data_IF_730488418898
#
_entry.id   IF_730488418898
#
_cell.length_a   1.000
_cell.length_b   1.000
_cell.length_c   1.000
_cell.angle_alpha   90.00
_cell.angle_beta   90.00
_cell.angle_gamma   90.00
#
_symmetry.space_group_name_H-M   'P 1'
#
loop_
_entity.id
_entity.type
_entity.pdbx_description
1 polymer ?
#
# COMPACT_ATOMS: atom_id res chain seq x y z
N UNK A 1 -18.41 -0.36 32.49
CA UNK A 1 -19.44 0.04 31.07
C UNK A 1 -18.77 1.20 30.49
N UNK A 2 -17.35 0.69 30.04
CA UNK A 2 -16.60 1.60 29.39
C UNK A 2 -15.33 1.21 28.49
N UNK A 3 -15.15 0.41 28.16
CA UNK A 3 -14.02 -0.55 27.42
C UNK A 3 -14.94 -0.33 25.82
N UNK A 4 -15.97 -0.47 25.78
CA UNK A 4 -16.52 -0.28 24.12
C UNK A 4 -16.17 0.90 23.78
N UNK A 5 -16.05 2.38 24.16
CA UNK A 5 -15.74 3.40 23.68
C UNK A 5 -14.19 3.75 23.63
N UNK A 6 -13.53 3.27 24.21
CA UNK A 6 -12.01 2.99 24.50
C UNK A 6 -11.74 2.36 22.77
N UNK A 7 -12.31 1.05 22.88
CA UNK A 7 -12.00 -0.04 21.63
C UNK A 7 -12.50 1.30 20.33
N UNK A 8 -13.11 1.74 20.45
CA UNK A 8 -14.16 2.49 19.39
C UNK A 8 -12.89 3.42 18.86
N UNK A 9 -12.34 4.39 19.89
CA UNK A 9 -11.17 4.96 19.70
C UNK A 9 -9.66 4.87 19.17
N UNK A 10 -9.86 3.33 19.69
CA UNK A 10 -8.37 2.95 19.21
C UNK A 10 -8.27 2.50 17.59
N UNK A 11 -10.06 1.87 17.31
CA UNK A 11 -10.10 1.36 16.18
C UNK A 11 -9.77 2.57 15.08
N UNK A 12 -10.39 3.89 15.39
CA UNK A 12 -10.33 4.85 14.79
C UNK A 12 -8.51 5.75 14.71
N UNK A 13 -8.17 5.48 15.77
CA UNK A 13 -7.10 6.47 16.01
C UNK A 13 -5.78 5.39 15.15
N UNK A 14 -6.38 4.33 14.88
CA UNK A 14 -5.19 3.22 14.46
C UNK A 14 -5.25 4.08 12.83
N UNK A 15 -6.52 4.50 12.51
CA UNK A 15 -6.66 5.06 10.99
C UNK A 15 -6.29 6.32 10.73
N UNK A 16 -4.91 6.87 11.45
CA UNK A 16 -5.09 8.32 10.96
C UNK A 16 -3.42 8.63 10.53
N UNK A 17 -2.46 7.93 11.55
CA UNK A 17 -0.83 7.98 11.48
C UNK A 17 -0.37 7.81 9.84
N UNK A 18 -1.00 5.91 9.48
CA UNK A 18 -0.96 5.92 7.96
C UNK A 18 -1.24 6.05 7.07
N UNK A 19 -2.37 7.21 7.00
CA UNK A 19 -3.05 8.10 6.12
C UNK A 19 -2.12 9.07 5.47
N UNK A 20 -1.42 10.02 6.76
CA UNK A 20 -0.26 10.79 5.97
C UNK A 20 1.20 10.19 5.47
N UNK A 21 1.47 8.99 5.80
CA UNK A 21 2.34 8.22 5.30
C UNK A 21 2.24 7.91 4.05
N UNK A 22 1.39 7.22 4.20
CA UNK A 22 0.56 6.73 2.91
C UNK A 22 0.20 7.95 1.45
N UNK A 23 -0.64 8.98 2.09
CA UNK A 23 -0.06 9.64 0.96
C UNK A 23 1.05 10.68 0.50
N UNK A 24 2.10 10.94 1.25
CA UNK A 24 3.24 10.67 0.71
C UNK A 24 3.67 9.98 -0.08
N UNK A 25 3.77 8.65 0.22
CA UNK A 25 4.08 7.64 -0.83
C UNK A 25 3.68 7.72 -2.02
N UNK A 26 2.52 7.68 -2.31
CA UNK A 26 1.64 8.21 -3.45
C UNK A 26 1.70 9.30 -4.00
N UNK A 27 2.38 10.50 -3.26
CA UNK A 27 2.69 11.51 -4.03
C UNK A 27 3.99 11.76 -4.61
N UNK A 28 4.97 10.82 -3.83
CA UNK A 28 6.16 10.54 -4.30
C UNK A 28 5.84 9.57 -5.94
N UNK A 29 5.46 8.98 -5.80
CA UNK A 29 5.09 7.45 -6.45
C UNK A 29 4.28 8.74 -8.25
N UNK A 30 3.47 9.20 -7.85
CA UNK A 30 2.79 10.34 -8.71
C UNK A 30 4.03 11.34 -9.24
N UNK A 31 5.23 11.87 -8.58
CA UNK A 31 5.99 12.58 -8.90
C UNK A 31 6.79 11.67 -9.86
N UNK A 32 7.32 10.40 -9.52
CA UNK A 32 7.79 9.31 -10.73
C UNK A 32 7.41 8.66 -11.59
N UNK A 33 6.23 9.00 -11.69
CA UNK A 33 5.15 8.61 -12.75
C UNK A 33 5.19 6.82 -12.94
N UNK A 34 5.35 6.72 -11.03
CA UNK A 34 5.15 5.42 -10.56
C UNK A 34 4.02 5.02 -10.13
N UNK A 35 3.00 5.50 -9.66
CA UNK A 35 1.58 5.22 -9.35
C UNK A 35 1.15 3.65 -9.99
N UNK A 36 0.72 2.77 -8.99
CA UNK A 36 0.30 1.85 -9.47
C UNK A 36 -0.68 1.39 -10.67
N UNK A 37 -0.38 0.93 -12.00
CA UNK A 37 -1.65 1.22 -13.19
C UNK A 37 -2.10 0.21 -12.90
N UNK A 38 -3.71 0.24 -13.10
CA UNK A 38 -4.91 -0.67 -13.14
C UNK A 38 -4.87 -1.16 -14.91
N UNK A 39 -3.92 -1.67 -15.30
CA UNK A 39 -3.92 -1.65 -16.63
C UNK A 39 -4.77 -2.99 -17.26
N UNK A 40 -5.61 -3.15 -16.14
CA UNK A 40 -6.43 -4.69 -16.76
C UNK A 40 -7.38 -3.90 -16.81
N UNK A 41 -8.78 -5.14 -17.68
CA UNK A 41 -10.15 -5.22 -18.41
C UNK A 41 -10.97 -5.04 -16.78
N UNK A 42 -11.55 -4.11 -16.39
CA UNK A 42 -12.87 -4.04 -15.23
C UNK A 42 -14.31 -4.20 -16.05
N UNK A 43 -14.63 -4.85 -15.13
CA UNK A 43 -16.03 -5.50 -15.06
C UNK A 43 -17.11 -4.31 -15.01
N UNK A 44 -18.50 -4.27 -15.40
CA UNK A 44 -19.44 -3.38 -15.37
C UNK A 44 -19.67 -2.60 -13.84
N UNK A 45 -19.24 -3.02 -12.79
CA UNK A 45 -19.33 -2.22 -11.83
C UNK A 45 -17.64 -1.33 -11.23
N UNK A 46 -16.77 -1.74 -12.58
CA UNK A 46 -15.54 -0.69 -12.23
C UNK A 46 -14.51 -1.45 -11.22
N UNK A 47 -14.50 -2.84 -11.33
CA UNK A 47 -13.60 -4.04 -10.39
C UNK A 47 -12.90 -4.36 -11.68
N UNK A 48 -11.16 -4.53 -11.38
CA UNK A 48 -10.54 -5.55 -12.19
C UNK A 48 -11.48 -7.30 -12.37
N UNK A 49 -11.20 -7.30 -13.57
CA UNK A 49 -11.59 -8.74 -13.79
C UNK A 49 -10.85 -9.44 -13.19
N UNK A 50 -11.52 -10.69 -13.07
CA UNK A 50 -10.73 -11.93 -12.15
C UNK A 50 -9.15 -12.06 -12.56
N UNK A 51 -9.48 -12.31 -14.12
CA UNK A 51 -7.75 -12.28 -14.55
C UNK A 51 -6.67 -11.14 -14.54
N UNK A 52 -7.60 -9.82 -14.70
CA UNK A 52 -6.63 -8.54 -14.08
C UNK A 52 -6.03 -8.70 -12.92
N UNK A 53 -6.88 -8.93 -12.32
CA UNK A 53 -6.21 -9.40 -10.65
C UNK A 53 -4.86 -9.78 -10.22
N UNK A 54 -5.22 -11.44 -11.21
CA UNK A 54 -4.39 -11.99 -11.02
C UNK A 54 -2.95 -11.57 -11.59
N UNK A 55 -3.26 -11.03 -13.11
CA UNK A 55 -1.81 -10.33 -13.85
C UNK A 55 -1.47 -9.49 -12.77
N UNK A 56 -2.39 -8.68 -12.45
CA UNK A 56 -1.72 -7.00 -11.07
C UNK A 56 -0.75 -7.43 -10.07
N UNK A 57 -1.51 -9.15 -9.46
CA UNK A 57 -0.80 -9.55 -8.63
C UNK A 57 0.24 -10.16 -8.61
N UNK A 58 0.42 -10.51 -9.67
CA UNK A 58 1.17 -11.55 -10.27
C UNK A 58 2.82 -10.35 -10.54
N UNK A 59 2.56 -9.04 -11.54
CA UNK A 59 3.68 -8.24 -11.31
C UNK A 59 4.14 -7.88 -10.19
N UNK A 60 2.93 -7.50 -9.28
CA UNK A 60 3.49 -6.41 -7.92
C UNK A 60 4.12 -8.04 -7.01
N UNK A 61 4.10 -9.02 -7.02
CA UNK A 61 4.92 -9.66 -6.53
C UNK A 61 6.06 -10.38 -7.21
N UNK A 62 6.08 -9.95 -8.67
CA UNK A 62 7.53 -10.32 -8.77
C UNK A 62 8.51 -8.69 -8.70
N UNK A 63 7.98 -7.55 -8.18
CA UNK A 63 8.60 -6.31 -8.15
C UNK A 63 9.19 -6.84 -6.56
N UNK A 64 8.17 -7.32 -5.84
CA UNK A 64 8.57 -7.29 -4.45
C UNK A 64 9.93 -8.33 -3.72
N UNK A 65 9.60 -9.67 -4.93
CA UNK A 65 10.92 -10.90 -4.99
C UNK A 65 12.27 -10.25 -5.40
N UNK A 66 11.80 -9.12 -6.19
CA UNK A 66 13.17 -8.69 -6.98
C UNK A 66 13.84 -7.67 -5.84
N UNK A 67 13.22 -6.92 -5.83
CA UNK A 67 13.01 -5.74 -4.60
C UNK A 67 12.94 -5.52 -3.14
N UNK A 68 12.98 -6.45 -2.54
CA UNK A 68 12.51 -6.77 -1.15
C UNK A 68 12.40 -5.28 -0.29
N UNK A 69 13.29 -4.87 -0.38
CA UNK A 69 13.59 -3.39 0.53
C UNK A 69 12.89 -2.03 -0.24
N UNK A 70 12.42 -2.25 -1.14
CA UNK A 70 11.55 -1.64 -1.83
C UNK A 70 10.30 -0.93 -1.72
N UNK A 71 10.42 0.38 -0.87
CA UNK A 71 8.76 0.30 -0.28
C UNK A 71 7.68 0.59 -1.22
N UNK A 72 8.31 1.15 -2.65
CA UNK A 72 7.43 1.31 -3.66
C UNK A 72 6.57 -0.04 -4.06
N UNK A 73 7.18 -0.98 -4.50
CA UNK A 73 7.07 -2.77 -4.96
C UNK A 73 5.98 -3.07 -3.97
N UNK A 74 6.02 -2.85 -2.22
CA UNK A 74 5.33 -3.22 -1.38
C UNK A 74 4.31 -2.65 -1.12
N UNK A 75 4.35 -1.48 -1.87
CA UNK A 75 3.08 -0.15 -2.17
C UNK A 75 2.26 -0.94 -3.25
N UNK A 76 2.84 -0.93 -4.31
CA UNK A 76 2.24 -2.19 -5.25
C UNK A 76 1.21 -2.96 -4.92
N UNK A 77 1.95 -4.10 -4.20
CA UNK A 77 1.36 -5.48 -3.56
C UNK A 77 -0.22 -4.79 -2.48
N UNK A 78 0.18 -3.74 -1.54
CA UNK A 78 -1.13 -2.94 -1.19
C UNK A 78 -2.18 -2.81 -2.20
N UNK A 79 -1.83 -2.04 -3.24
CA UNK A 79 -2.97 -1.69 -3.78
C UNK A 79 -3.31 -3.33 -4.90
N UNK A 80 -3.05 -4.50 -4.80
CA UNK A 80 -3.40 -5.30 -5.53
C UNK A 80 -4.50 -6.13 -4.50
N UNK A 81 -4.19 -6.08 -3.35
CA UNK A 81 -4.62 -6.56 -2.21
C UNK A 81 -5.96 -5.85 -2.08
N UNK A 82 -5.80 -4.34 -2.37
CA UNK A 82 -6.81 -3.27 -2.22
C UNK A 82 -8.26 -3.69 -3.68
N UNK A 83 -7.69 -3.84 -4.42
CA UNK A 83 -8.53 -3.93 -5.65
C UNK A 83 -9.38 -5.68 -5.72
N UNK A 84 -8.59 -6.68 -4.85
CA UNK A 84 -9.02 -7.76 -4.60
C UNK A 84 -10.17 -8.27 -3.34
N UNK A 85 -10.24 -6.87 -2.94
CA UNK A 85 -11.02 -6.84 -1.41
C UNK A 85 -10.40 -7.21 -0.64
N UNK A 86 -9.38 -7.94 -0.27
CA UNK A 86 -8.62 -8.18 1.22
C UNK A 86 -7.94 -6.81 1.78
N UNK A 87 -8.04 -5.99 2.55
CA UNK A 87 -8.35 -4.94 3.01
C UNK A 87 -7.38 -5.46 4.23
N UNK A 88 -7.14 -6.36 4.80
CA UNK A 88 -6.42 -6.77 5.80
C UNK A 88 -4.81 -6.98 5.24
N UNK A 89 -4.86 -7.70 4.12
CA UNK A 89 -3.41 -8.05 3.71
C UNK A 89 -3.05 -6.36 2.83
N UNK A 90 -3.84 -5.52 2.60
CA UNK A 90 -3.30 -4.53 1.97
C UNK A 90 -3.12 -3.42 3.36
N UNK A 91 -3.81 -3.02 4.21
CA UNK A 91 -3.29 -2.77 5.48
C UNK A 91 -1.86 -3.48 5.80
N UNK A 92 -1.81 -4.28 5.70
CA UNK A 92 -0.14 -4.89 6.13
C UNK A 92 0.81 -4.62 5.48
N UNK A 93 0.08 -4.63 3.98
CA UNK A 93 2.09 -3.94 3.16
C UNK A 93 2.37 -2.87 3.07
N UNK A 94 1.15 -1.99 3.53
CA UNK A 94 1.05 -0.24 3.67
C UNK A 94 2.14 -0.21 4.63
N UNK A 95 1.78 -1.13 5.56
CA UNK A 95 2.77 -0.99 7.24
C UNK A 95 4.27 -1.42 6.95
N UNK A 96 4.52 -1.99 6.07
CA UNK A 96 5.54 -2.84 5.63
C UNK A 96 6.46 -1.68 4.70
N UNK A 97 5.61 -1.00 3.83
CA UNK A 97 6.07 -0.35 2.71
C UNK A 97 6.00 1.32 3.62
N UNK A 98 5.71 1.03 4.56
CA UNK A 98 5.87 2.48 5.36
C UNK A 98 6.67 2.76 6.55
N UNK A 99 7.25 1.78 6.63
CA UNK A 99 8.43 1.29 7.50
C UNK A 99 9.63 1.51 6.55
N UNK A 100 9.64 1.06 5.58
CA UNK A 100 10.88 1.04 4.69
C UNK A 100 11.03 2.40 3.98
N UNK A 101 9.48 3.01 3.84
CA UNK A 101 9.73 4.76 3.41
C UNK A 101 10.91 5.34 4.58
N UNK A 102 10.01 5.03 5.63
CA UNK A 102 10.66 5.91 7.07
C UNK A 102 12.28 5.56 7.19
N UNK A 103 12.90 3.98 7.09
CA UNK A 103 13.85 3.75 7.13
C UNK A 103 14.91 4.67 5.41
N UNK A 104 14.16 4.57 4.85
CA UNK A 104 14.99 5.00 3.49
C UNK A 104 15.01 6.44 4.03
N UNK A 105 14.04 7.37 4.09
CA UNK A 105 14.25 8.53 4.25
C UNK A 105 15.12 8.96 5.11
N UNK A 106 15.22 8.03 6.32
CA UNK A 106 16.36 8.71 7.69
C UNK A 106 17.82 8.27 6.69
N UNK A 107 17.86 7.17 6.22
CA UNK A 107 19.38 7.08 5.61
C UNK A 107 19.92 8.25 4.33
N UNK A 108 18.77 8.55 3.62
CA UNK A 108 18.97 9.82 2.68
C UNK A 108 19.69 11.47 3.19
N UNK A 109 18.95 11.64 4.68
CA UNK A 109 18.38 12.83 5.58
C UNK A 109 20.56 12.43 6.33
N UNK A 110 20.98 11.20 6.91
CA UNK A 110 21.97 10.99 7.63
C UNK A 110 22.96 10.64 6.51
N UNK A 111 22.55 11.07 5.40
CA UNK A 111 24.24 10.92 4.24
C UNK A 111 24.92 12.31 4.26
N UNK A 112 26.53 12.41 4.42
CA UNK A 112 27.09 13.32 4.36
C UNK A 112 27.07 13.92 3.64
#
# INVERSE_FOLDING_TARGET
>A
LLVLPMIGAWWMIHEWSTGAVVQRMATELERQDRLPIHDGETDERGRLTESAQVAVFEVARRNVDAHPDDWAAWFHVAYAYDASGDRSMARKSLRHAGDLYRRTRRAMRDAP
#
